data_IF_070203457161
#
_entry.id   IF_070203457161
#
_cell.length_a   1.000
_cell.length_b   1.000
_cell.length_c   1.000
_cell.angle_alpha   90.00
_cell.angle_beta   90.00
_cell.angle_gamma   90.00
#
_symmetry.space_group_name_H-M   'P 1'
#
loop_
_entity.id
_entity.type
_entity.pdbx_description
1 polymer ?
#
# COMPACT_ATOMS: atom_id res chain seq x y z
N UNK A 1 21.43 -22.77 -20.61
CA UNK A 1 19.78 -22.62 -20.14
C UNK A 1 19.28 -22.37 -18.99
N UNK A 2 20.39 -22.28 -17.81
CA UNK A 2 20.37 -21.38 -16.80
C UNK A 2 20.47 -20.07 -16.89
N UNK A 3 21.33 -19.18 -17.83
CA UNK A 3 21.64 -17.88 -17.76
C UNK A 3 19.92 -17.28 -18.19
N UNK A 4 19.06 -17.89 -19.01
CA UNK A 4 18.12 -17.68 -19.74
C UNK A 4 17.04 -17.51 -18.55
N UNK A 5 17.10 -18.32 -17.25
CA UNK A 5 16.52 -18.18 -16.46
C UNK A 5 16.72 -17.21 -15.62
N UNK A 6 17.99 -16.73 -15.10
CA UNK A 6 18.54 -16.14 -14.28
C UNK A 6 18.37 -14.85 -14.81
N UNK A 7 18.39 -14.40 -15.84
CA UNK A 7 17.85 -13.20 -16.92
C UNK A 7 16.74 -13.35 -16.82
N UNK A 8 15.41 -13.79 -17.07
CA UNK A 8 14.04 -13.85 -17.04
C UNK A 8 13.72 -13.65 -15.55
N UNK A 9 14.57 -14.11 -14.16
CA UNK A 9 14.09 -13.57 -13.00
C UNK A 9 14.45 -12.22 -12.73
N UNK A 10 15.69 -11.89 -13.28
CA UNK A 10 15.95 -10.57 -12.89
C UNK A 10 15.03 -9.81 -13.88
N UNK A 11 14.77 -9.80 -14.97
CA UNK A 11 13.57 -8.67 -15.39
C UNK A 11 12.09 -8.62 -14.75
N UNK A 12 11.51 -10.00 -14.20
CA UNK A 12 10.73 -9.95 -13.27
C UNK A 12 10.54 -9.32 -12.21
N UNK A 13 11.78 -8.66 -11.67
CA UNK A 13 12.30 -7.77 -10.33
C UNK A 13 11.99 -6.43 -10.41
N UNK A 14 11.63 -6.11 -11.44
CA UNK A 14 11.84 -4.66 -11.64
C UNK A 14 10.55 -3.74 -11.92
N UNK A 15 8.89 -4.68 -11.51
CA UNK A 15 8.20 -3.93 -12.00
C UNK A 15 6.80 -3.64 -10.98
N UNK A 16 7.62 -3.95 -9.19
CA UNK A 16 6.83 -3.07 -8.40
C UNK A 16 7.43 -2.00 -7.94
N UNK A 17 7.19 -0.46 -8.75
CA UNK A 17 7.36 0.91 -8.42
C UNK A 17 5.87 0.69 -7.40
N UNK A 18 6.72 1.34 -6.20
CA UNK A 18 5.79 1.98 -5.01
C UNK A 18 5.30 3.20 -5.57
N UNK A 19 4.11 4.14 -5.26
CA UNK A 19 3.70 5.51 -5.64
C UNK A 19 2.98 6.32 -4.68
N UNK A 20 3.17 7.42 -4.73
CA UNK A 20 2.70 8.29 -3.78
C UNK A 20 1.24 9.10 -4.52
N UNK A 21 0.14 8.86 -3.75
CA UNK A 21 -1.28 9.52 -4.37
C UNK A 21 -1.44 10.56 -4.06
N UNK A 22 -1.82 11.03 -5.60
CA UNK A 22 -2.63 12.62 -4.80
C UNK A 22 -4.37 12.30 -3.99
N UNK A 23 -4.65 12.69 -3.40
CA UNK A 23 -5.82 13.03 -2.40
C UNK A 23 -6.95 12.29 -3.66
N UNK A 24 -7.50 13.17 -4.74
CA UNK A 24 -8.84 12.76 -5.56
C UNK A 24 -7.83 11.43 -6.01
N UNK A 25 -7.06 11.50 -6.42
CA UNK A 25 -6.73 9.96 -7.36
C UNK A 25 -6.87 8.86 -6.47
N UNK A 26 -6.38 8.91 -5.40
CA UNK A 26 -6.61 7.55 -4.28
C UNK A 26 -8.32 7.49 -3.67
N UNK A 27 -9.06 8.76 -3.84
CA UNK A 27 -10.06 8.12 -3.86
C UNK A 27 -11.11 7.90 -5.03
N UNK A 28 -10.78 8.22 -6.46
CA UNK A 28 -11.57 7.38 -7.62
C UNK A 28 -10.85 6.20 -7.58
N UNK A 29 -9.60 5.96 -7.03
CA UNK A 29 -9.27 4.55 -6.75
C UNK A 29 -10.16 3.57 -6.15
N UNK A 30 -10.24 4.22 -4.70
CA UNK A 30 -10.54 3.50 -3.66
C UNK A 30 -12.38 3.19 -4.03
N UNK A 31 -13.18 4.21 -4.66
CA UNK A 31 -14.37 4.11 -4.81
C UNK A 31 -14.36 3.24 -5.97
N UNK A 32 -13.86 2.76 -6.71
CA UNK A 32 -13.82 2.35 -8.18
C UNK A 32 -13.75 0.49 -7.42
N UNK A 33 -12.76 0.52 -6.11
CA UNK A 33 -12.28 -0.97 -5.76
C UNK A 33 -13.61 -0.90 -4.61
N UNK A 34 -14.89 -0.71 -4.38
CA UNK A 34 -15.94 -0.52 -3.66
C UNK A 34 -16.11 -0.64 -2.49
N UNK A 35 -14.71 0.38 -1.95
CA UNK A 35 -14.72 0.62 -0.34
C UNK A 35 -15.69 1.89 -0.09
N UNK A 36 -16.52 2.87 -0.85
CA UNK A 36 -17.30 3.66 -0.16
C UNK A 36 -18.22 2.96 0.02
N UNK A 37 -18.93 3.06 1.22
CA UNK A 37 -19.50 2.68 2.39
C UNK A 37 -19.23 0.91 2.66
N UNK A 38 -18.36 0.46 2.46
CA UNK A 38 -17.73 -0.72 2.67
C UNK A 38 -17.99 -0.86 4.28
N UNK A 39 -18.72 -1.74 4.92
CA UNK A 39 -19.01 -1.97 6.08
C UNK A 39 -19.67 -0.81 6.78
N UNK A 40 -20.18 -0.16 6.17
CA UNK A 40 -20.55 1.10 6.46
C UNK A 40 -19.31 2.36 6.96
N UNK A 41 -18.32 2.38 6.06
CA UNK A 41 -17.36 3.25 6.35
C UNK A 41 -17.28 4.02 4.73
N UNK A 42 -17.41 5.22 5.26
CA UNK A 42 -17.68 5.96 3.92
C UNK A 42 -16.17 6.57 3.56
N UNK A 43 -16.21 6.65 2.04
CA UNK A 43 -15.08 7.00 1.27
C UNK A 43 -14.17 8.07 1.84
N UNK A 44 -14.53 9.00 2.29
CA UNK A 44 -14.01 10.14 3.05
C UNK A 44 -13.01 9.49 4.09
N UNK A 45 -13.56 8.64 5.01
CA UNK A 45 -13.00 7.88 6.14
C UNK A 45 -11.75 7.06 5.69
N UNK A 46 -11.80 6.48 4.29
CA UNK A 46 -10.68 5.60 3.84
C UNK A 46 -9.11 6.79 3.49
N UNK A 47 -10.09 7.46 2.73
CA UNK A 47 -9.26 8.49 2.47
C UNK A 47 -8.60 9.77 3.30
N UNK A 48 -9.15 9.87 4.48
CA UNK A 48 -8.48 10.46 5.51
C UNK A 48 -7.83 8.95 6.51
N UNK A 49 -7.81 7.71 6.62
CA UNK A 49 -6.71 6.77 6.96
C UNK A 49 -5.60 7.34 6.07
N UNK A 50 -5.50 7.08 5.12
CA UNK A 50 -4.39 6.97 4.28
C UNK A 50 -3.44 8.50 4.32
N UNK A 51 -4.16 9.73 4.70
CA UNK A 51 -3.32 10.33 4.53
C UNK A 51 -2.33 10.50 5.75
N UNK A 52 -3.22 10.03 6.98
CA UNK A 52 -2.28 10.24 8.31
C UNK A 52 -1.83 9.30 8.49
N UNK A 53 -1.88 7.90 7.94
CA UNK A 53 -1.15 6.37 8.41
C UNK A 53 0.15 7.06 7.48
N UNK A 54 -0.08 6.85 6.05
CA UNK A 54 1.36 7.18 5.33
C UNK A 54 1.23 8.54 4.56
N UNK A 55 0.60 9.09 4.24
CA UNK A 55 0.35 10.19 3.52
C UNK A 55 0.22 10.12 2.14
N UNK A 56 -0.54 8.93 1.85
CA UNK A 56 -0.50 8.16 0.68
C UNK A 56 0.47 7.70 -0.71
N UNK A 57 1.84 7.27 0.69
CA UNK A 57 2.88 6.71 0.41
C UNK A 57 2.80 5.02 0.38
N UNK A 58 2.70 4.46 -1.11
CA UNK A 58 2.43 2.68 -0.90
C UNK A 58 3.76 1.82 -0.36
N UNK A 59 4.65 2.93 -0.05
CA UNK A 59 6.36 2.37 0.12
C UNK A 59 6.07 3.00 1.70
N UNK A 60 4.86 3.40 2.72
CA UNK A 60 5.18 4.21 3.96
C UNK A 60 5.53 2.23 4.82
N UNK A 61 6.77 2.75 5.68
CA UNK A 61 6.65 1.24 6.59
C UNK A 61 7.25 2.69 7.60
N UNK A 62 6.75 1.64 8.96
CA UNK A 62 6.91 1.70 10.29
C UNK A 62 6.89 0.92 10.87
N UNK A 63 8.82 0.97 11.80
CA UNK A 63 8.61 0.06 12.59
C UNK A 63 8.51 -0.36 14.33
N UNK A 64 8.17 -0.93 14.71
CA UNK A 64 7.47 -0.77 15.84
C UNK A 64 8.30 -1.50 16.73
N UNK A 65 9.47 -0.95 18.24
CA UNK A 65 10.08 -1.57 18.79
C UNK A 65 9.76 -2.61 20.07
N UNK A 66 8.70 -2.19 20.71
CA UNK A 66 7.56 -2.38 21.56
C UNK A 66 7.54 -4.48 21.45
N UNK A 67 7.14 -4.56 20.31
CA UNK A 67 6.28 -6.03 19.44
C UNK A 67 7.42 -6.31 18.70
N UNK A 68 8.39 -5.91 18.59
CA UNK A 68 9.06 -6.08 17.05
C UNK A 68 8.25 -6.35 15.78
N UNK A 69 7.32 -5.42 15.37
CA UNK A 69 6.34 -5.60 14.25
C UNK A 69 6.91 -4.72 13.76
N UNK A 70 6.52 -4.71 12.00
CA UNK A 70 6.16 -3.67 10.81
C UNK A 70 5.07 -3.13 10.55
N UNK A 71 4.76 -2.31 10.27
CA UNK A 71 3.43 -1.15 9.46
C UNK A 71 3.92 -1.17 8.42
N UNK A 72 2.89 -1.69 6.99
CA UNK A 72 3.15 -1.87 5.94
C UNK A 72 2.48 -0.96 4.96
N UNK A 73 2.97 -0.11 3.93
CA UNK A 73 1.98 0.05 2.71
C UNK A 73 1.11 1.47 3.46
N UNK A 74 -0.02 1.82 2.45
CA UNK A 74 -0.99 3.02 2.44
C UNK A 74 -1.43 3.15 3.42
N UNK A 75 -1.84 1.69 4.34
CA UNK A 75 -2.63 2.09 5.28
C UNK A 75 -2.46 1.35 6.70
N UNK A 76 -1.18 1.52 6.85
CA UNK A 76 -0.05 0.61 7.49
C UNK A 76 -0.39 -0.75 8.45
N UNK A 77 -0.24 -1.56 7.63
CA UNK A 77 -1.22 -2.93 8.16
C UNK A 77 0.51 -3.30 8.48
N UNK A 78 -0.13 -3.67 9.82
CA UNK A 78 0.82 -4.60 11.02
C UNK A 78 1.25 -5.61 10.61
N UNK A 79 2.34 -6.03 10.85
CA UNK A 79 3.18 -7.49 10.67
C UNK A 79 2.91 -8.42 11.93
N UNK A 80 2.61 -7.77 12.68
CA UNK A 80 2.07 -9.07 14.57
C UNK A 80 0.78 -9.67 13.89
N UNK A 81 -0.29 -9.30 13.29
CA UNK A 81 -1.46 -9.92 13.33
C UNK A 81 -1.87 -10.83 11.91
#
# INVERSE_FOLDING_TARGET
MKAFLILGLLLLSVIVQGKVYERCELARTLKRLGMDGYRGISLANWVCLAKWESSYNTRATNYNPGDQSTDYGIFQINSHY
#
